data_IF_556905387490
#
_entry.id   IF_556905387490
#
_cell.length_a   1.000
_cell.length_b   1.000
_cell.length_c   1.000
_cell.angle_alpha   90.00
_cell.angle_beta   90.00
_cell.angle_gamma   90.00
#
_symmetry.space_group_name_H-M   'P 1'
#
loop_
_entity.id
_entity.type
_entity.pdbx_description
1 polymer ?
#
# COMPACT_ATOMS: atom_id res chain seq x y z
N UNK A 1 11.74 -14.28 -18.27
CA UNK A 1 11.13 -14.76 -16.93
C UNK A 1 11.75 -15.66 -15.81
N UNK A 2 12.19 -17.08 -16.36
CA UNK A 2 12.53 -17.71 -16.24
C UNK A 2 14.14 -17.26 -15.42
N UNK A 3 14.84 -16.59 -15.70
CA UNK A 3 16.16 -16.64 -14.97
C UNK A 3 16.05 -15.47 -14.35
N UNK A 4 14.73 -14.63 -14.41
CA UNK A 4 14.22 -13.58 -13.21
C UNK A 4 13.97 -14.47 -11.32
N UNK A 5 12.67 -15.73 -12.20
CA UNK A 5 12.92 -16.64 -10.99
C UNK A 5 14.23 -17.45 -10.33
N UNK A 6 14.86 -17.67 -11.47
CA UNK A 6 16.17 -17.99 -10.76
C UNK A 6 17.30 -17.71 -10.00
N UNK A 7 16.98 -15.75 -9.99
CA UNK A 7 17.77 -14.70 -9.42
C UNK A 7 18.96 -14.89 -10.45
N UNK A 8 18.62 -14.89 -11.91
CA UNK A 8 19.94 -14.97 -12.92
C UNK A 8 19.44 -13.61 -13.11
N UNK A 9 20.06 -12.82 -12.21
CA UNK A 9 19.71 -11.20 -13.07
C UNK A 9 20.32 -10.97 -14.13
N UNK A 10 21.54 -10.79 -14.17
CA UNK A 10 22.07 -10.10 -15.76
C UNK A 10 21.29 -11.21 -16.97
N UNK A 11 21.61 -12.16 -16.70
CA UNK A 11 20.63 -13.24 -18.12
C UNK A 11 19.34 -12.16 -18.28
N UNK A 12 18.55 -12.50 -17.14
CA UNK A 12 17.04 -11.90 -17.26
C UNK A 12 17.11 -10.53 -17.72
N UNK A 13 18.23 -9.81 -17.49
CA UNK A 13 18.15 -8.11 -18.29
C UNK A 13 18.75 -8.29 -19.70
N UNK A 14 19.76 -9.11 -19.92
CA UNK A 14 19.76 -9.11 -21.25
C UNK A 14 18.80 -9.54 -22.31
N UNK A 15 18.24 -11.10 -21.65
CA UNK A 15 16.93 -11.36 -22.65
C UNK A 15 15.74 -10.16 -22.82
N UNK A 16 15.86 -9.79 -21.71
CA UNK A 16 14.63 -8.60 -21.58
C UNK A 16 15.22 -7.01 -23.00
N UNK A 17 16.56 -6.86 -22.87
CA UNK A 17 16.85 -5.89 -23.50
C UNK A 17 16.73 -6.55 -24.72
N UNK A 18 17.47 -7.75 -25.41
CA UNK A 18 17.27 -8.51 -26.58
C UNK A 18 16.05 -8.44 -27.17
N UNK A 19 14.90 -8.80 -26.36
CA UNK A 19 13.70 -8.88 -26.69
C UNK A 19 12.92 -7.18 -26.95
N UNK A 20 13.08 -6.56 -26.15
CA UNK A 20 12.99 -4.80 -26.39
C UNK A 20 13.69 -4.67 -27.76
N UNK A 21 14.37 -5.15 -28.20
CA UNK A 21 15.03 -4.90 -29.66
C UNK A 21 13.93 -5.38 -30.68
N UNK A 22 13.03 -6.49 -30.71
CA UNK A 22 12.69 -7.14 -31.66
C UNK A 22 11.77 -5.98 -32.44
N UNK A 23 11.27 -6.44 -33.94
CA UNK A 23 10.24 -6.06 -34.24
C UNK A 23 9.23 -5.90 -33.97
N UNK A 24 8.23 -7.17 -33.30
CA UNK A 24 6.71 -7.15 -32.57
C UNK A 24 6.76 -6.16 -31.56
N UNK A 25 5.55 -5.05 -31.57
CA UNK A 25 5.36 -4.14 -31.05
C UNK A 25 5.11 -4.42 -29.52
N UNK A 26 3.78 -5.73 -29.23
CA UNK A 26 3.56 -5.94 -28.04
C UNK A 26 5.12 -7.01 -27.45
N UNK A 27 5.66 -7.46 -27.75
CA UNK A 27 6.44 -8.25 -27.19
C UNK A 27 7.54 -7.29 -26.72
N UNK A 28 7.72 -5.83 -27.62
CA UNK A 28 8.55 -4.96 -27.00
C UNK A 28 7.88 -4.29 -26.04
N UNK A 29 6.87 -3.80 -26.12
CA UNK A 29 6.16 -3.07 -25.06
C UNK A 29 6.07 -3.75 -23.79
N UNK A 30 6.27 -5.39 -23.37
CA UNK A 30 6.28 -5.90 -22.49
C UNK A 30 7.24 -6.35 -21.75
N UNK A 31 8.78 -6.19 -23.02
CA UNK A 31 9.92 -6.26 -22.22
C UNK A 31 10.52 -4.93 -22.49
N UNK A 32 10.28 -4.06 -22.65
CA UNK A 32 10.77 -2.69 -21.80
C UNK A 32 10.19 -2.58 -20.35
N UNK A 33 8.84 -2.73 -20.10
CA UNK A 33 8.02 -2.25 -18.81
C UNK A 33 8.76 -3.34 -17.72
N UNK A 34 9.11 -4.65 -18.30
CA UNK A 34 9.21 -5.93 -17.45
C UNK A 34 11.27 -5.09 -16.81
N UNK A 35 11.73 -4.78 -18.23
CA UNK A 35 13.01 -4.53 -17.92
C UNK A 35 12.94 -3.21 -16.76
N UNK A 36 12.03 -2.14 -16.75
CA UNK A 36 12.36 -1.04 -15.60
C UNK A 36 11.88 -1.65 -14.43
N UNK A 37 10.80 -2.86 -14.24
CA UNK A 37 10.30 -3.45 -13.12
C UNK A 37 11.60 -4.23 -12.81
N UNK A 38 12.06 -4.90 -13.65
CA UNK A 38 13.13 -5.82 -12.56
C UNK A 38 14.37 -5.32 -11.83
N UNK A 39 14.57 -4.00 -12.88
CA UNK A 39 15.99 -3.20 -12.26
C UNK A 39 15.08 -2.30 -10.61
N UNK A 40 13.94 -1.81 -11.04
CA UNK A 40 13.50 -0.90 -9.90
C UNK A 40 12.48 -1.22 -8.68
N UNK A 41 11.78 -2.68 -9.22
CA UNK A 41 11.08 -3.47 -8.16
C UNK A 41 11.84 -4.47 -7.77
N UNK A 42 12.13 -5.46 -8.41
CA UNK A 42 12.40 -7.01 -8.23
C UNK A 42 13.90 -7.09 -7.35
N UNK A 43 14.85 -5.75 -7.91
CA UNK A 43 16.06 -5.97 -7.92
C UNK A 43 16.35 -5.25 -6.19
N UNK A 44 17.05 -5.43 -5.25
CA UNK A 44 17.23 -4.55 -4.22
C UNK A 44 18.52 -4.18 -4.36
N UNK A 45 18.89 -3.19 -3.79
CA UNK A 45 20.43 -2.44 -3.89
C UNK A 45 21.53 -3.22 -3.91
N UNK A 46 21.49 -4.52 -2.87
CA UNK A 46 22.96 -5.27 -3.49
C UNK A 46 22.97 -6.01 -4.37
N UNK A 47 21.80 -6.66 -4.77
CA UNK A 47 21.86 -7.32 -6.16
C UNK A 47 21.99 -6.54 -7.13
N UNK A 48 21.61 -5.33 -7.27
CA UNK A 48 21.84 -4.53 -8.59
C UNK A 48 24.07 -4.11 -8.32
N UNK A 49 24.67 -3.78 -6.92
CA UNK A 49 25.46 -3.41 -7.17
C UNK A 49 26.36 -4.76 -7.30
N UNK A 50 25.77 -6.08 -7.31
CA UNK A 50 26.49 -7.66 -7.46
C UNK A 50 26.64 -7.20 -8.83
N UNK A 51 25.66 -7.06 -9.71
CA UNK A 51 25.84 -7.70 -11.51
C UNK A 51 26.97 -7.49 -10.99
N UNK A 52 27.36 -8.73 -12.45
CA UNK A 52 28.46 -8.56 -13.39
C UNK A 52 28.75 -7.54 -14.57
N UNK A 53 29.64 -6.49 -14.65
CA UNK A 53 29.51 -5.61 -15.51
C UNK A 53 29.99 -6.13 -16.73
N UNK A 54 30.93 -6.90 -16.59
CA UNK A 54 31.41 -7.70 -18.04
C UNK A 54 30.22 -8.42 -18.56
N UNK A 55 29.29 -8.93 -18.17
CA UNK A 55 28.24 -9.86 -18.36
C UNK A 55 26.94 -9.52 -19.07
N UNK A 56 26.86 -7.99 -18.70
CA UNK A 56 25.86 -6.86 -19.19
C UNK A 56 26.05 -6.74 -20.46
N UNK A 57 25.00 -6.56 -21.40
CA UNK A 57 24.48 -5.58 -22.61
C UNK A 57 25.43 -4.36 -21.96
N UNK A 58 26.55 -3.90 -23.09
CA UNK A 58 26.77 -2.23 -22.74
C UNK A 58 25.59 -1.38 -22.72
N UNK A 59 24.29 -1.06 -23.36
CA UNK A 59 23.54 -0.27 -23.47
C UNK A 59 22.59 -0.37 -21.95
N UNK A 60 22.75 -1.30 -21.06
CA UNK A 60 21.96 -1.72 -19.64
C UNK A 60 22.58 -0.89 -18.71
N UNK A 61 24.24 -0.33 -18.69
CA UNK A 61 25.10 0.42 -17.62
C UNK A 61 24.46 1.43 -17.16
N UNK A 62 23.56 2.62 -18.13
CA UNK A 62 23.27 3.40 -17.49
C UNK A 62 21.69 3.56 -17.22
N UNK A 63 21.02 2.52 -17.18
CA UNK A 63 19.65 2.37 -16.40
C UNK A 63 20.11 1.36 -15.25
N UNK A 64 20.87 0.56 -15.39
CA UNK A 64 22.02 0.22 -13.84
C UNK A 64 22.30 1.32 -13.02
N UNK A 65 22.95 2.27 -13.18
CA UNK A 65 23.73 3.04 -13.01
C UNK A 65 22.83 4.24 -12.40
N UNK A 66 21.87 4.60 -13.08
CA UNK A 66 20.79 5.86 -12.49
C UNK A 66 19.75 4.80 -11.28
N UNK A 67 19.23 3.52 -11.74
CA UNK A 67 18.49 2.64 -10.60
C UNK A 67 19.13 2.90 -9.60
N UNK A 68 20.45 2.29 -9.76
CA UNK A 68 21.23 2.47 -8.22
C UNK A 68 21.52 4.06 -7.30
N UNK A 69 21.39 4.87 -8.63
CA UNK A 69 21.53 6.27 -7.58
C UNK A 69 19.72 6.63 -6.73
N UNK A 70 18.91 6.13 -7.73
CA UNK A 70 17.45 6.26 -6.77
C UNK A 70 17.43 5.06 -5.70
N UNK A 71 18.21 3.85 -5.95
CA UNK A 71 17.85 2.53 -4.81
C UNK A 71 18.91 3.47 -3.25
N UNK A 72 19.43 4.28 -3.80
CA UNK A 72 20.58 5.00 -2.81
C UNK A 72 19.71 6.06 -2.33
N UNK A 73 19.10 6.74 -2.92
CA UNK A 73 17.76 8.22 -2.46
C UNK A 73 16.85 7.13 -1.84
N UNK A 74 16.52 6.19 -2.22
CA UNK A 74 15.47 5.47 -1.33
C UNK A 74 15.52 4.96 -0.17
N UNK A 75 16.77 5.31 -0.10
CA UNK A 75 17.28 4.71 1.84
C UNK A 75 17.61 5.99 2.49
N UNK A 76 17.49 6.95 2.10
CA UNK A 76 17.96 8.19 2.59
C UNK A 76 19.38 8.54 2.87
N UNK A 77 19.82 7.88 1.80
CA UNK A 77 21.64 8.43 1.75
C UNK A 77 21.94 9.28 0.73
N UNK A 78 20.93 10.79 1.19
CA UNK A 78 21.27 11.90 -0.17
C UNK A 78 22.62 11.64 -0.99
N UNK A 79 23.60 11.94 -0.02
CA UNK A 79 25.07 12.23 -0.48
C UNK A 79 25.32 11.22 -1.26
N UNK A 80 25.46 10.03 -1.41
CA UNK A 80 25.82 8.97 -2.42
C UNK A 80 24.80 8.96 -3.38
N UNK A 81 23.58 9.53 -2.88
CA UNK A 81 22.48 9.71 -4.11
C UNK A 81 22.94 10.74 -5.16
N UNK A 82 23.14 12.43 -4.92
CA UNK A 82 23.14 12.85 -4.93
C UNK A 82 24.69 12.91 -5.94
N UNK A 83 26.16 11.92 -5.38
CA UNK A 83 27.24 11.24 -6.44
C UNK A 83 26.53 11.01 -7.74
N UNK A 84 25.93 9.96 -7.39
CA UNK A 84 25.55 9.33 -8.56
C UNK A 84 25.12 9.97 -9.59
N UNK A 85 24.37 10.52 -9.17
CA UNK A 85 23.15 11.07 -10.21
C UNK A 85 23.93 12.43 -10.71
N UNK A 86 24.91 12.74 -10.35
CA UNK A 86 25.90 13.65 -10.84
C UNK A 86 27.13 13.51 -11.67
N UNK A 87 26.81 11.72 -11.46
CA UNK A 87 28.02 11.19 -12.24
C UNK A 87 27.67 10.74 -13.55
N UNK A 88 26.13 10.09 -13.12
CA UNK A 88 25.29 9.51 -14.42
C UNK A 88 24.75 10.59 -15.44
N UNK A 89 24.54 11.81 -14.70
CA UNK A 89 24.56 12.91 -15.57
C UNK A 89 25.94 13.13 -16.34
N UNK A 90 26.54 13.37 -16.11
CA UNK A 90 27.67 13.75 -17.25
C UNK A 90 28.45 12.63 -17.67
N UNK A 91 28.38 11.56 -17.57
CA UNK A 91 28.62 10.53 -18.25
C UNK A 91 27.63 10.35 -19.13
N UNK A 92 26.15 10.29 -19.32
CA UNK A 92 25.00 10.18 -20.20
C UNK A 92 24.27 11.15 -20.89
N UNK A 93 24.31 12.47 -20.23
CA UNK A 93 23.30 13.36 -20.98
C UNK A 93 23.38 13.52 -22.53
N UNK A 94 24.69 13.49 -22.56
CA UNK A 94 24.86 13.92 -24.20
C UNK A 94 25.13 12.63 -24.99
N UNK A 95 24.89 11.24 -24.19
CA UNK A 95 25.42 9.87 -25.00
C UNK A 95 24.31 9.84 -25.84
N UNK A 96 24.86 9.62 -27.43
CA UNK A 96 23.56 9.70 -28.32
C UNK A 96 23.32 8.05 -28.41
N UNK A 97 23.90 7.01 -28.19
CA UNK A 97 23.36 5.36 -28.16
C UNK A 97 22.11 5.36 -26.85
N UNK A 98 22.46 5.68 -25.69
CA UNK A 98 22.17 5.99 -24.68
C UNK A 98 20.41 7.01 -24.91
N UNK A 99 20.85 8.41 -25.40
CA UNK A 99 19.46 8.89 -25.32
C UNK A 99 18.49 8.10 -26.67
N UNK A 100 19.00 7.57 -27.72
CA UNK A 100 18.31 6.69 -28.56
C UNK A 100 17.41 5.65 -28.02
N UNK A 101 18.38 4.58 -27.13
CA UNK A 101 17.77 3.52 -26.54
C UNK A 101 16.48 4.24 -25.18
N UNK A 102 16.75 4.87 -24.68
CA UNK A 102 15.90 5.61 -23.91
C UNK A 102 14.65 6.70 -24.44
N UNK A 103 14.67 6.95 -25.86
CA UNK A 103 13.69 7.25 -26.64
C UNK A 103 12.80 6.64 -27.15
N UNK A 104 13.24 5.54 -27.19
CA UNK A 104 12.67 3.94 -27.65
C UNK A 104 11.56 3.92 -26.38
N UNK A 105 12.34 3.25 -25.28
CA UNK A 105 11.70 3.43 -24.11
C UNK A 105 10.84 4.37 -23.75
N UNK A 106 10.64 5.44 -23.67
CA UNK A 106 9.78 6.55 -23.33
C UNK A 106 8.34 6.27 -24.08
N UNK A 107 8.84 6.11 -25.57
CA UNK A 107 7.67 5.59 -26.63
C UNK A 107 6.85 4.90 -26.39
N UNK A 108 7.05 3.74 -25.65
CA UNK A 108 6.67 2.76 -25.22
C UNK A 108 5.86 2.75 -23.88
N UNK A 109 6.64 3.43 -22.72
CA UNK A 109 5.94 3.77 -21.67
C UNK A 109 5.27 4.95 -21.39
N UNK A 110 5.25 5.67 -22.25
CA UNK A 110 4.38 7.03 -22.35
C UNK A 110 4.57 7.60 -23.47
N UNK A 111 3.09 7.54 -24.24
CA UNK A 111 2.66 7.83 -25.35
C UNK A 111 2.53 9.31 -25.65
N UNK A 112 3.40 10.37 -24.73
CA UNK A 112 3.77 11.82 -24.95
C UNK A 112 5.14 12.03 -24.78
N UNK A 113 5.81 12.93 -24.94
CA UNK A 113 7.15 13.33 -25.17
C UNK A 113 7.45 13.70 -23.47
N UNK A 114 7.46 12.68 -22.53
CA UNK A 114 8.13 12.70 -21.43
C UNK A 114 9.94 13.24 -21.38
N UNK A 115 10.50 14.41 -20.95
CA UNK A 115 11.44 14.61 -20.76
C UNK A 115 12.20 14.20 -19.18
N UNK A 116 12.99 12.87 -20.11
CA UNK A 116 13.54 12.52 -18.54
C UNK A 116 15.08 13.16 -18.12
N UNK A 117 15.67 13.67 -18.57
CA UNK A 117 16.35 14.99 -18.85
C UNK A 117 16.30 15.50 -17.65
N UNK A 118 15.23 16.43 -18.13
CA UNK A 118 14.30 17.56 -17.14
C UNK A 118 14.14 16.70 -15.43
N UNK A 119 13.61 15.72 -16.01
CA UNK A 119 13.13 14.88 -14.23
C UNK A 119 14.46 14.23 -13.62
N UNK A 120 15.11 13.98 -14.25
CA UNK A 120 16.71 13.57 -13.61
C UNK A 120 17.73 14.51 -13.26
N UNK A 121 17.56 15.70 -13.86
CA UNK A 121 18.42 17.18 -13.15
C UNK A 121 17.50 17.43 -12.38
N UNK A 122 16.44 17.79 -12.48
CA UNK A 122 15.63 17.86 -11.15
C UNK A 122 15.88 17.51 -9.77
N UNK A 123 15.57 16.06 -9.81
CA UNK A 123 15.83 14.72 -8.99
C UNK A 123 16.93 16.03 -8.18
N UNK A 124 18.09 15.19 -9.17
CA UNK A 124 19.67 15.94 -8.58
C UNK A 124 19.65 17.19 -7.06
N UNK A 125 18.88 18.24 -8.34
CA UNK A 125 19.17 19.58 -7.58
C UNK A 125 18.84 19.52 -6.33
N UNK A 126 17.22 18.73 -6.50
CA UNK A 126 16.45 18.10 -4.74
C UNK A 126 17.35 17.51 -4.20
N UNK A 127 17.77 16.59 -4.61
CA UNK A 127 18.95 15.38 -3.62
C UNK A 127 20.17 16.31 -2.76
N UNK A 128 20.40 17.47 -3.48
CA UNK A 128 21.50 17.84 -2.98
C UNK A 128 21.12 19.13 -1.79
N UNK A 129 19.90 19.98 -2.10
CA UNK A 129 19.25 20.39 -1.03
C UNK A 129 18.69 19.09 0.08
N UNK A 130 18.25 18.22 0.15
CA UNK A 130 18.11 17.18 0.86
C UNK A 130 19.80 16.59 1.75
N UNK A 131 20.59 16.71 1.36
CA UNK A 131 21.88 16.19 1.47
C UNK A 131 22.70 17.24 2.43
N UNK A 132 22.64 18.44 1.82
CA UNK A 132 22.61 20.07 3.25
C UNK A 132 21.93 19.78 4.14
N UNK A 133 20.44 19.93 3.92
CA UNK A 133 19.64 19.69 5.28
C UNK A 133 20.04 18.56 6.44
N UNK A 134 20.53 17.55 5.99
CA UNK A 134 20.74 16.42 6.50
C UNK A 134 21.62 16.80 7.34
N UNK A 135 23.10 16.96 6.26
CA UNK A 135 24.21 17.48 7.12
C UNK A 135 23.87 18.24 8.35
N UNK A 136 23.10 19.21 7.72
CA UNK A 136 23.33 20.62 9.41
C UNK A 136 22.48 19.89 10.34
N UNK A 137 21.79 18.87 9.76
CA UNK A 137 20.91 18.45 11.00
C UNK A 137 21.68 17.50 12.11
N UNK A 138 22.48 16.54 11.18
CA UNK A 138 23.56 16.21 12.05
C UNK A 138 24.57 16.71 12.60
N UNK A 139 24.74 18.00 12.25
CA UNK A 139 25.81 18.63 13.04
C UNK A 139 25.28 19.14 14.22
N UNK A 140 24.37 19.82 13.86
CA UNK A 140 23.07 20.79 15.12
C UNK A 140 22.40 20.32 16.14
N UNK A 141 21.83 18.70 15.64
CA UNK A 141 20.93 18.10 16.46
C UNK A 141 19.83 19.02 16.17
N UNK A 142 19.60 20.33 15.69
CA UNK A 142 18.17 20.99 15.64
C UNK A 142 17.16 20.34 15.04
N UNK A 143 15.75 19.88 15.71
CA UNK A 143 14.67 19.59 15.37
C UNK A 143 14.10 20.52 14.72
N UNK A 144 13.93 22.18 14.56
CA UNK A 144 13.26 22.54 13.35
C UNK A 144 14.21 22.05 11.91
N UNK A 145 15.06 22.14 11.61
CA UNK A 145 16.23 21.58 11.10
C UNK A 145 15.63 20.08 10.28
N UNK A 146 15.32 19.21 11.33
CA UNK A 146 14.73 18.01 10.69
C UNK A 146 13.42 18.01 10.19
N UNK A 147 12.70 19.07 10.61
CA UNK A 147 11.18 19.51 10.60
C UNK A 147 11.28 20.51 8.79
N UNK A 148 12.31 21.12 8.60
CA UNK A 148 12.31 21.65 7.59
C UNK A 148 13.24 20.35 5.87
N UNK A 149 13.82 19.25 6.30
CA UNK A 149 14.17 18.14 5.70
C UNK A 149 12.99 17.30 5.43
N UNK A 150 12.04 17.24 6.60
CA UNK A 150 10.92 16.49 6.34
C UNK A 150 9.90 17.09 5.21
N UNK A 151 10.16 18.46 5.40
CA UNK A 151 8.99 19.28 4.48
C UNK A 151 9.65 19.28 2.80
N UNK A 152 10.94 19.08 2.60
CA UNK A 152 11.52 19.11 1.49
C UNK A 152 10.75 18.05 0.75
N UNK A 153 11.09 16.73 1.89
CA UNK A 153 10.75 15.25 1.61
C UNK A 153 8.94 15.27 1.26
N UNK A 154 8.48 15.57 2.31
CA UNK A 154 6.91 15.90 1.54
C UNK A 154 6.48 16.26 0.60
N UNK A 155 6.85 17.93 0.22
CA UNK A 155 6.41 18.52 -0.64
C UNK A 155 6.87 18.00 -2.10
N UNK A 156 7.70 16.86 -2.17
CA UNK A 156 7.78 16.53 -3.93
C UNK A 156 7.61 14.92 -4.03
N UNK A 157 6.85 14.43 -4.42
CA UNK A 157 6.32 13.41 -4.88
C UNK A 157 6.76 12.46 -6.00
N UNK A 158 7.89 13.12 -6.59
CA UNK A 158 8.91 12.65 -8.10
C UNK A 158 9.65 12.38 -7.47
N UNK A 159 10.50 12.86 -6.17
CA UNK A 159 11.90 12.86 -5.46
C UNK A 159 12.39 11.14 -5.48
N UNK A 160 11.66 10.35 -5.10
CA UNK A 160 12.16 8.45 -5.05
C UNK A 160 11.55 8.17 -6.38
N UNK A 161 11.29 8.43 -7.41
CA UNK A 161 10.60 7.99 -8.61
C UNK A 161 12.05 7.22 -9.60
N UNK A 162 11.65 6.40 -10.30
CA UNK A 162 12.86 5.71 -11.17
C UNK A 162 12.23 6.66 -12.80
N UNK A 163 12.66 7.67 -13.39
CA UNK A 163 12.53 8.31 -14.22
C UNK A 163 12.85 7.67 -15.28
N UNK A 164 12.76 6.37 -15.76
CA UNK A 164 13.09 5.63 -16.92
C UNK A 164 11.44 4.67 -16.94
N UNK A 165 10.65 4.50 -16.06
CA UNK A 165 9.48 4.91 -15.90
C UNK A 165 8.56 5.87 -16.90
N UNK A 166 9.14 6.70 -17.23
CA UNK A 166 8.40 7.85 -18.35
C UNK A 166 7.58 7.99 -17.69
N UNK A 167 6.69 8.16 -16.41
CA UNK A 167 5.83 8.37 -16.17
C UNK A 167 4.36 7.23 -16.31
N UNK A 168 5.00 6.22 -17.21
CA UNK A 168 3.65 5.50 -17.63
C UNK A 168 4.05 4.26 -16.80
N UNK A 169 4.38 4.18 -15.47
CA UNK A 169 3.98 2.75 -14.09
C UNK A 169 3.10 2.56 -13.96
N UNK A 170 2.15 2.89 -13.70
CA UNK A 170 0.59 3.08 -13.19
C UNK A 170 -0.11 2.48 -14.36
N UNK A 171 -0.07 3.11 -15.72
CA UNK A 171 -0.60 2.20 -17.02
C UNK A 171 0.38 0.80 -16.91
N UNK A 172 1.32 0.72 -16.73
CA UNK A 172 2.14 -0.78 -17.02
C UNK A 172 1.24 -2.09 -15.81
N UNK A 173 1.36 -1.13 -14.52
CA UNK A 173 0.49 -2.29 -13.56
C UNK A 173 -0.85 -2.06 -13.50
N UNK A 174 -1.41 -1.56 -14.05
CA UNK A 174 -3.12 -1.33 -14.21
C UNK A 174 -3.49 -2.54 -15.30
N UNK A 175 -2.21 -2.39 -16.53
CA UNK A 175 -2.97 -3.57 -17.72
C UNK A 175 -2.81 -5.28 -17.43
N UNK A 176 -1.71 -5.01 -15.92
CA UNK A 176 -1.81 -6.54 -15.02
C UNK A 176 -0.28 -7.29 -15.97
N UNK A 177 0.78 -6.19 -16.08
CA UNK A 177 1.70 -7.07 -16.64
C UNK A 177 2.71 -7.03 -14.99
N UNK A 178 2.44 -6.66 -14.22
CA UNK A 178 2.72 -7.08 -12.55
C UNK A 178 1.72 -8.06 -12.25
N UNK A 179 0.97 -8.23 -12.82
CA UNK A 179 -0.46 -9.08 -12.06
C UNK A 179 0.23 -10.38 -12.11
N UNK A 180 0.54 -10.65 -10.47
CA UNK A 180 -0.44 -11.11 -9.67
C UNK A 180 -1.13 -10.29 -8.64
N UNK A 181 -1.38 -8.92 -9.32
CA UNK A 181 -2.04 -7.74 -8.44
C UNK A 181 -3.69 -7.83 -8.90
N UNK A 182 -4.20 -9.24 -9.74
CA UNK A 182 -5.58 -9.12 -9.25
C UNK A 182 -6.16 -8.96 -7.73
N UNK A 183 -7.09 -8.48 -7.45
CA UNK A 183 -7.88 -8.08 -6.22
C UNK A 183 -6.90 -9.44 -4.64
N UNK A 184 -6.00 -8.92 -4.42
CA UNK A 184 -5.77 -9.49 -3.47
C UNK A 184 -4.37 -9.86 -3.36
N UNK A 185 -3.11 -10.15 -4.27
CA UNK A 185 -2.25 -10.87 -4.12
C UNK A 185 -1.07 -9.83 -4.99
N UNK A 186 -0.38 -8.45 -4.68
CA UNK A 186 0.45 -7.70 -4.85
C UNK A 186 1.85 -8.66 -4.39
N UNK A 187 2.92 -8.92 -5.28
CA UNK A 187 4.17 -9.86 -4.81
C UNK A 187 4.64 -9.10 -3.41
N UNK A 188 5.70 -9.49 -2.49
CA UNK A 188 6.11 -8.88 -1.59
C UNK A 188 6.70 -7.69 -1.93
N UNK A 189 7.69 -7.68 -2.79
CA UNK A 189 8.49 -6.68 -3.43
C UNK A 189 7.66 -5.58 -4.02
N UNK A 190 6.34 -5.19 -4.20
CA UNK A 190 5.96 -4.12 -4.33
C UNK A 190 5.53 -3.55 -3.46
N UNK A 191 4.71 -4.15 -1.90
CA UNK A 191 5.04 -3.83 -1.20
C UNK A 191 6.29 -3.27 -0.14
N UNK A 192 7.24 -3.84 -0.53
CA UNK A 192 8.51 -2.88 -0.25
C UNK A 192 8.65 -1.84 -1.35
N UNK A 193 8.63 -1.64 -2.78
CA UNK A 193 8.52 -0.61 -3.46
C UNK A 193 7.96 -0.05 -3.00
N UNK A 194 6.71 0.21 -2.66
CA UNK A 194 5.83 1.13 -2.34
C UNK A 194 6.03 1.68 -1.43
N UNK A 195 6.64 1.30 -0.49
CA UNK A 195 7.44 2.09 0.90
C UNK A 195 8.54 2.66 0.77
N UNK A 196 9.33 2.38 -0.48
CA UNK A 196 10.89 3.00 -0.64
C UNK A 196 10.38 4.31 -1.80
N UNK A 197 9.20 4.36 -2.44
CA UNK A 197 8.85 5.29 -3.85
C UNK A 197 8.23 6.15 -2.94
N UNK A 198 7.05 6.06 -2.67
CA UNK A 198 5.89 6.86 -1.70
C UNK A 198 6.87 8.15 -0.77
N UNK A 199 6.95 9.38 -0.94
CA UNK A 199 7.62 10.42 -0.30
C UNK A 199 6.67 10.67 1.06
N UNK A 200 5.83 10.40 1.22
CA UNK A 200 5.17 10.59 2.70
C UNK A 200 5.44 9.50 3.43
N UNK A 201 5.70 8.39 3.13
CA UNK A 201 6.32 7.03 3.80
C UNK A 201 7.60 7.48 4.45
N UNK A 202 8.36 8.51 3.97
CA UNK A 202 9.79 9.24 4.13
C UNK A 202 9.81 10.29 5.53
N UNK A 203 8.53 11.37 4.64
CA UNK A 203 8.73 12.42 5.62
C UNK A 203 7.91 12.11 6.71
N UNK A 204 6.75 10.86 6.72
CA UNK A 204 6.54 10.51 8.28
C UNK A 204 7.07 9.93 9.42
N UNK A 205 8.46 9.54 8.86
CA UNK A 205 9.63 9.10 9.33
C UNK A 205 10.34 10.68 10.25
N UNK A 206 10.72 11.53 9.51
CA UNK A 206 11.21 12.47 9.56
C UNK A 206 10.23 13.53 11.52
N UNK A 207 8.88 14.10 10.85
CA UNK A 207 8.08 13.97 11.35
C UNK A 207 7.57 13.79 13.09
N UNK A 208 7.95 12.52 12.62
CA UNK A 208 7.89 12.00 14.36
C UNK A 208 8.45 11.49 15.03
N UNK A 209 9.97 11.71 14.04
CA UNK A 209 11.31 12.17 15.13
C UNK A 209 11.37 13.89 15.55
N UNK A 210 10.29 14.51 14.89
CA UNK A 210 10.56 16.22 15.45
C UNK A 210 10.04 15.92 16.45
N UNK A 211 8.59 15.37 16.55
CA UNK A 211 7.73 15.13 17.36
C UNK A 211 7.72 14.53 18.65
N UNK A 212 8.73 13.62 18.90
CA UNK A 212 9.15 12.90 19.95
C UNK A 212 10.51 13.31 20.84
N UNK A 213 11.41 14.09 19.79
CA UNK A 213 12.13 15.09 20.15
C UNK A 213 12.43 15.95 21.19
N UNK A 214 12.76 16.17 22.13
CA UNK A 214 12.40 16.50 23.84
C UNK A 214 12.57 17.92 23.18
N UNK A 215 13.90 18.29 22.71
CA UNK A 215 14.09 19.36 22.44
C UNK A 215 12.99 20.62 21.57
N UNK A 216 12.19 19.68 20.84
CA UNK A 216 11.57 20.29 20.48
C UNK A 216 10.80 21.42 20.93
N UNK A 217 9.96 22.63 20.70
CA UNK A 217 8.83 23.20 21.15
C UNK A 217 8.05 23.08 20.86
N UNK A 218 6.69 23.43 21.65
CA UNK A 218 6.01 22.84 21.59
C UNK A 218 4.67 23.19 20.38
N UNK A 219 5.30 24.42 19.52
CA UNK A 219 4.46 25.10 18.28
C UNK A 219 4.98 24.00 16.98
N UNK A 220 6.56 23.53 17.48
CA UNK A 220 7.19 22.67 16.53
C UNK A 220 6.43 21.36 16.74
N UNK A 221 6.31 20.70 17.76
CA UNK A 221 5.95 19.44 18.03
C UNK A 221 4.57 19.57 17.18
N UNK A 222 3.80 20.47 17.65
CA UNK A 222 2.44 20.51 16.79
C UNK A 222 2.08 20.26 15.67
N UNK A 223 3.06 21.18 14.96
CA UNK A 223 3.31 21.11 13.30
C UNK A 223 3.86 19.59 12.67
N UNK A 224 4.80 19.02 13.58
CA UNK A 224 4.95 17.90 13.54
C UNK A 224 4.06 16.55 13.10
N UNK A 225 3.28 16.92 14.73
CA UNK A 225 2.10 15.96 14.54
C UNK A 225 1.25 16.21 13.37
N UNK A 226 0.98 16.87 13.23
CA UNK A 226 -0.03 17.52 12.28
C UNK A 226 0.19 17.31 11.00
N UNK A 227 1.28 17.79 10.27
CA UNK A 227 2.32 17.18 9.17
C UNK A 227 2.19 15.49 9.17
N UNK A 228 2.52 14.99 10.52
CA UNK A 228 2.61 12.81 10.19
C UNK A 228 0.94 13.00 10.01
N UNK A 229 -0.23 13.41 10.33
CA UNK A 229 -1.55 13.42 9.80
C UNK A 229 -1.36 13.52 8.09
N UNK A 230 -1.15 14.77 7.52
CA UNK A 230 -0.59 14.91 6.47
C UNK A 230 0.06 14.06 5.57
N UNK A 231 0.81 13.53 6.04
CA UNK A 231 1.56 12.27 5.94
C UNK A 231 0.95 10.73 4.98
N UNK A 232 -0.03 10.53 6.13
CA UNK A 232 -1.26 9.28 5.86
C UNK A 232 -2.35 9.96 5.18
N UNK A 233 -3.11 11.20 5.07
CA UNK A 233 -3.58 11.53 3.88
C UNK A 233 -3.13 11.50 2.91
N UNK A 234 -1.37 12.04 2.57
CA UNK A 234 -1.07 11.34 1.66
C UNK A 234 -0.91 10.25 0.73
N UNK A 235 -0.59 9.21 1.60
CA UNK A 235 -0.90 7.78 1.43
C UNK A 235 -2.11 7.21 0.79
N UNK A 236 -3.00 7.87 1.60
CA UNK A 236 -4.64 7.66 1.54
C UNK A 236 -4.99 7.49 -0.71
N UNK A 237 -4.00 8.98 -0.45
CA UNK A 237 -4.56 9.77 -1.98
C UNK A 237 -3.68 9.74 -2.81
N UNK A 238 -2.52 8.58 -2.23
CA UNK A 238 -1.57 8.29 -3.65
C UNK A 238 -1.59 7.16 -4.32
N UNK A 239 -3.16 6.67 -4.16
CA UNK A 239 -4.34 5.63 -4.95
C UNK A 239 -3.68 4.16 -4.66
N UNK A 240 -3.98 3.23 -5.96
CA UNK A 240 -3.88 1.90 -5.85
C UNK A 240 -2.58 1.25 -5.32
N UNK A 241 -1.27 1.90 -5.83
CA UNK A 241 -0.08 1.77 -5.79
C UNK A 241 0.49 1.85 -3.95
N UNK A 242 0.24 2.81 -3.53
CA UNK A 242 0.37 2.81 -1.78
C UNK A 242 -0.32 1.68 -1.34
N UNK A 243 -2.09 0.80 -2.01
CA UNK A 243 -2.87 -0.04 -1.06
C UNK A 243 -1.46 -1.14 -1.02
N UNK A 244 -0.31 -1.48 -1.78
CA UNK A 244 0.49 -2.69 -1.52
C UNK A 244 1.03 -2.49 -0.48
N UNK A 245 1.32 -1.57 -0.23
CA UNK A 245 2.26 -1.67 1.62
C UNK A 245 1.53 -0.84 2.92
N UNK A 246 0.05 -0.22 2.32
CA UNK A 246 -0.48 0.38 3.24
C UNK A 246 -1.83 0.32 2.95
N UNK A 247 -2.61 -0.93 3.97
CA UNK A 247 -3.98 -1.24 3.96
C UNK A 247 -5.04 0.12 4.19
N UNK A 248 -5.91 0.70 2.75
CA UNK A 248 -6.78 1.62 3.36
C UNK A 248 -7.39 1.67 4.99
N UNK A 249 -7.91 0.70 5.85
CA UNK A 249 -8.28 0.86 6.70
C UNK A 249 -7.26 1.51 7.51
N UNK A 250 -6.04 0.24 7.49
CA UNK A 250 -5.57 0.90 8.62
C UNK A 250 -4.45 2.21 8.44
N UNK A 251 -4.40 2.92 7.25
CA UNK A 251 -4.14 4.22 6.99
C UNK A 251 -5.10 5.41 7.38
N UNK A 252 -6.66 5.09 7.16
CA UNK A 252 -8.02 5.89 8.10
C UNK A 252 -7.46 5.86 9.73
N UNK A 253 -7.57 4.33 10.26
CA UNK A 253 -7.19 4.41 11.61
C UNK A 253 -6.17 5.70 11.95
N UNK A 254 -4.61 5.41 11.39
CA UNK A 254 -3.72 6.39 11.67
C UNK A 254 -3.72 7.56 11.36
N UNK A 255 -4.55 8.05 10.64
CA UNK A 255 -5.57 9.79 10.13
C UNK A 255 -6.43 10.18 10.98
N UNK A 256 -7.16 9.38 11.60
CA UNK A 256 -8.10 9.28 12.95
C UNK A 256 -7.33 9.50 14.02
N UNK A 257 -7.02 8.39 14.35
CA UNK A 257 -6.26 8.77 15.41
C UNK A 257 -5.09 10.12 15.94
N UNK A 258 -4.47 9.91 15.03
CA UNK A 258 -3.27 11.27 14.80
C UNK A 258 -3.68 12.53 15.18
N UNK A 259 -4.99 12.59 14.32
CA UNK A 259 -5.77 13.77 14.22
C UNK A 259 -7.05 13.90 15.83
N UNK A 260 -7.25 12.71 16.20
CA UNK A 260 -7.89 12.42 17.68
C UNK A 260 -6.64 13.37 18.48
N UNK A 261 -5.40 12.71 18.30
CA UNK A 261 -4.52 12.88 19.90
C UNK A 261 -3.72 14.71 19.31
N UNK A 262 -3.82 15.03 17.73
CA UNK A 262 -3.65 16.58 17.75
C UNK A 262 -4.71 17.14 18.80
N UNK A 263 -5.76 16.83 18.54
CA UNK A 263 -6.69 17.89 19.20
C UNK A 263 -6.36 17.44 20.91
N UNK A 264 -6.42 16.66 21.52
CA UNK A 264 -6.01 16.47 22.52
C UNK A 264 -4.73 17.01 23.36
N UNK A 265 -3.90 16.91 22.53
CA UNK A 265 -2.68 17.80 22.72
C UNK A 265 -2.46 19.03 22.71
N UNK A 266 -2.91 19.33 21.71
CA UNK A 266 -2.39 20.78 20.97
C UNK A 266 -4.09 21.92 20.46
N UNK A 267 -5.07 21.72 21.68
CA UNK A 267 -6.32 22.32 21.14
C UNK A 267 -6.16 23.78 20.68
N UNK A 268 -5.76 24.37 21.45
CA UNK A 268 -5.89 25.70 20.95
C UNK A 268 -4.72 26.35 19.45
N UNK A 269 -3.89 24.93 18.85
CA UNK A 269 -3.03 25.17 17.89
C UNK A 269 -4.04 25.96 16.55
N UNK A 270 -3.62 27.25 15.80
CA UNK A 270 -4.06 27.23 14.76
C UNK A 270 -4.47 26.35 13.36
N UNK A 271 -3.68 25.35 14.03
CA UNK A 271 -4.05 23.98 13.04
C UNK A 271 -5.29 23.17 13.49
N UNK A 272 -5.99 23.38 14.40
CA UNK A 272 -6.94 22.24 14.75
C UNK A 272 -7.85 22.42 14.07
N UNK A 273 -8.60 23.87 13.28
CA UNK A 273 -9.40 23.22 12.01
C UNK A 273 -9.08 22.54 10.75
N UNK A 274 -8.04 22.63 10.62
CA UNK A 274 -7.95 21.82 9.52
C UNK A 274 -8.09 20.23 9.93
N UNK A 275 -7.22 19.97 11.50
CA UNK A 275 -7.67 18.75 11.75
C UNK A 275 -8.71 18.06 12.47
N UNK A 276 -9.84 18.96 12.73
CA UNK A 276 -11.74 18.62 12.73
C UNK A 276 -12.38 18.46 11.11
N UNK A 277 -10.86 19.21 10.90
CA UNK A 277 -12.03 18.93 9.09
C UNK A 277 -11.75 17.81 8.45
N UNK A 278 -10.52 16.91 8.80
CA UNK A 278 -9.99 15.40 8.66
C UNK A 278 -10.98 14.75 9.29
N UNK A 279 -10.97 14.95 10.59
CA UNK A 279 -11.74 13.75 10.96
C UNK A 279 -13.14 13.62 10.88
N UNK A 280 -13.84 15.15 10.62
CA UNK A 280 -15.34 15.15 10.11
C UNK A 280 -15.33 14.31 8.47
N UNK A 281 -14.26 14.31 7.57
CA UNK A 281 -13.93 13.99 6.59
C UNK A 281 -14.07 11.95 6.50
N UNK A 282 -12.66 11.96 7.48
CA UNK A 282 -12.28 10.61 7.53
C UNK A 282 -13.43 9.64 8.71
N UNK A 283 -13.60 10.31 9.24
CA UNK A 283 -15.24 9.33 10.02
C UNK A 283 -16.42 9.64 9.53
N UNK A 284 -16.86 10.70 9.21
CA UNK A 284 -17.66 11.01 8.60
C UNK A 284 -18.69 11.23 9.50
N UNK A 285 -18.94 12.01 10.79
CA UNK A 285 -18.97 12.24 11.98
C UNK A 285 -19.23 13.88 11.78
N UNK A 286 -20.43 13.91 11.60
CA UNK A 286 -20.77 15.73 11.43
C UNK A 286 -20.64 16.36 12.61
N UNK A 287 -20.23 15.99 13.83
CA UNK A 287 -19.70 16.68 14.94
C UNK A 287 -18.68 17.29 14.93
N UNK A 288 -17.63 16.79 14.74
CA UNK A 288 -16.64 17.34 14.17
C UNK A 288 -16.44 18.78 13.56
N UNK A 289 -17.52 18.93 12.33
CA UNK A 289 -17.35 19.89 11.48
C UNK A 289 -18.10 20.75 12.30
N UNK A 290 -19.08 20.53 12.92
CA UNK A 290 -20.38 21.39 13.48
C UNK A 290 -19.27 21.94 15.14
N UNK A 291 -18.17 21.64 15.50
CA UNK A 291 -17.52 21.91 16.48
C UNK A 291 -16.31 22.94 15.29
N UNK A 292 -15.85 22.69 14.24
CA UNK A 292 -14.95 23.78 13.26
C UNK A 292 -16.26 24.61 13.56
N UNK A 293 -17.01 24.52 12.79
CA UNK A 293 -18.10 26.23 12.79
C UNK A 293 -18.02 26.99 14.22
N UNK A 294 -18.24 26.49 14.87
CA UNK A 294 -18.30 26.92 15.80
C UNK A 294 -17.09 27.52 16.91
N UNK A 295 -15.93 27.13 16.77
CA UNK A 295 -14.92 27.40 17.25
C UNK A 295 -13.98 28.42 15.98
N UNK A 296 -14.37 28.17 14.60
CA UNK A 296 -13.31 28.33 13.50
C UNK A 296 -14.81 28.89 12.78
N UNK A 297 -15.58 30.21 13.13
CA UNK A 297 -16.78 30.03 11.94
C UNK A 297 -15.92 31.09 10.69
N UNK A 298 -14.92 31.31 10.58
CA UNK A 298 -14.10 32.41 9.16
C UNK A 298 -13.02 31.45 8.87
N UNK A 299 -13.14 31.84 7.96
CA UNK A 299 -11.83 31.09 6.81
C UNK A 299 -11.87 30.11 5.84
N UNK A 300 -11.28 29.51 5.18
CA UNK A 300 -11.12 28.46 4.31
C UNK A 300 -11.55 26.91 4.90
N UNK A 301 -11.25 26.92 5.95
CA UNK A 301 -11.16 25.11 6.65
C UNK A 301 -12.59 25.00 6.83
N UNK A 302 -13.36 26.26 7.31
CA UNK A 302 -14.97 26.70 7.54
C UNK A 302 -15.68 26.69 6.29
N UNK A 303 -15.58 27.47 5.21
CA UNK A 303 -16.30 26.68 3.59
C UNK A 303 -16.40 25.69 3.50
N UNK A 304 -14.64 24.94 3.70
CA UNK A 304 -14.62 23.34 3.34
C UNK A 304 -15.83 22.71 3.95
N UNK A 305 -15.66 22.72 5.31
CA UNK A 305 -16.79 22.36 6.56
C UNK A 305 -18.26 22.29 5.82
N UNK A 306 -18.51 23.25 5.52
CA UNK A 306 -20.17 23.85 4.92
C UNK A 306 -20.61 22.43 4.00
N UNK A 307 -19.32 22.96 3.03
CA UNK A 307 -19.40 22.21 1.91
C UNK A 307 -19.83 20.70 2.18
N UNK A 308 -18.32 19.85 2.75
CA UNK A 308 -18.50 18.64 3.14
C UNK A 308 -19.96 18.24 3.55
N UNK A 309 -20.32 19.36 5.34
CA UNK A 309 -21.61 18.81 5.35
C UNK A 309 -22.79 18.96 4.34
N UNK A 310 -22.58 19.62 3.61
CA UNK A 310 -23.95 19.70 2.25
C UNK A 310 -23.67 18.38 1.21
N UNK A 311 -22.61 17.59 1.34
CA UNK A 311 -21.80 16.88 0.55
C UNK A 311 -22.59 15.38 1.33
N UNK A 312 -22.84 15.35 2.86
CA UNK A 312 -22.88 14.55 3.20
C UNK A 312 -24.76 14.16 4.03
N UNK A 313 -25.25 15.07 3.43
CA UNK A 313 -26.68 15.29 3.78
C UNK A 313 -27.38 14.33 2.07
N UNK A 314 -26.33 14.01 1.36
CA UNK A 314 -26.62 13.01 0.36
C UNK A 314 -27.22 11.33 -0.01
N UNK A 315 -28.40 10.68 -0.13
CA UNK A 315 -27.90 8.86 0.49
C UNK A 315 -26.85 8.78 -0.12
N UNK A 316 -26.16 9.59 -1.29
CA UNK A 316 -25.11 8.72 -1.79
C UNK A 316 -23.54 9.38 -1.04
N UNK A 317 -23.55 9.59 -0.16
CA UNK A 317 -22.54 10.14 0.13
C UNK A 317 -21.91 9.03 1.32
N UNK A 318 -20.53 8.81 0.82
CA UNK A 318 -19.73 7.99 1.66
C UNK A 318 -18.29 8.67 1.55
N UNK A 319 -18.20 8.75 3.03
CA UNK A 319 -16.75 9.85 3.78
C UNK A 319 -15.74 8.85 2.80
N UNK A 320 -14.75 10.00 2.96
CA UNK A 320 -13.72 9.69 1.83
C UNK A 320 -13.38 8.07 1.65
N UNK A 321 -13.65 7.50 0.13
CA UNK A 321 -13.76 6.57 -0.63
C UNK A 321 -13.39 5.46 0.52
N UNK A 322 -14.54 4.73 1.29
CA UNK A 322 -14.62 3.78 2.04
C UNK A 322 -14.23 2.34 0.94
N UNK A 323 -12.86 2.37 0.65
CA UNK A 323 -12.14 1.26 0.35
C UNK A 323 -12.39 0.43 1.16
N UNK A 324 -13.52 0.25 1.46
CA UNK A 324 -14.20 -1.58 2.21
C UNK A 324 -14.10 -2.28 0.69
N UNK A 325 -13.65 -3.49 0.86
CA UNK A 325 -13.10 -4.19 -0.25
C UNK A 325 -13.56 -5.73 0.12
N UNK A 326 -13.33 -6.26 -0.67
CA UNK A 326 -13.20 -8.19 -0.78
C UNK A 326 -11.86 -8.40 0.30
N UNK A 327 -12.18 -8.89 1.58
CA UNK A 327 -11.13 -9.03 2.75
C UNK A 327 -10.81 -10.33 1.60
N UNK A 328 -9.45 -10.93 1.26
CA UNK A 328 -9.08 -12.39 0.69
C UNK A 328 -9.04 -13.51 1.97
N UNK A 329 -9.56 -14.54 1.46
CA UNK A 329 -10.06 -15.61 2.35
C UNK A 329 -9.49 -16.94 1.89
N UNK A 330 -9.04 -17.83 2.99
CA UNK A 330 -8.85 -18.68 2.34
C UNK A 330 -9.73 -20.21 3.02
N UNK A 331 -10.81 -21.27 2.46
CA UNK A 331 -11.83 -22.42 3.10
C UNK A 331 -10.74 -22.67 3.17
N UNK A 332 -10.32 -23.62 4.33
CA UNK A 332 -9.37 -24.59 5.09
C UNK A 332 -10.28 -25.57 5.17
N UNK A 333 -11.46 -25.88 5.36
CA UNK A 333 -12.22 -26.95 5.54
C UNK A 333 -13.75 -26.67 5.34
N UNK A 334 -14.39 -27.33 5.23
CA UNK A 334 -15.98 -27.72 4.75
C UNK A 334 -16.71 -28.95 4.58
N UNK A 335 -17.41 -29.40 5.41
CA UNK A 335 -18.39 -30.64 5.40
C UNK A 335 -19.28 -30.68 6.45
N UNK A 336 -19.97 -31.94 6.09
CA UNK A 336 -21.21 -32.02 7.48
C UNK A 336 -20.55 -32.65 8.28
N UNK A 337 -19.94 -32.59 9.29
CA UNK A 337 -19.10 -32.86 10.64
C UNK A 337 -17.76 -32.46 10.63
N UNK A 338 -17.39 -32.08 12.10
CA UNK A 338 -16.33 -31.31 11.97
C UNK A 338 -15.10 -32.40 12.29
N UNK A 339 -15.35 -34.15 12.24
CA UNK A 339 -14.50 -34.83 12.95
C UNK A 339 -13.44 -35.31 11.79
N UNK A 340 -13.68 -34.88 10.59
CA UNK A 340 -12.02 -34.62 9.26
C UNK A 340 -11.19 -34.06 10.15
N UNK A 341 -11.39 -32.83 10.70
CA UNK A 341 -10.28 -31.77 11.09
C UNK A 341 -8.89 -32.52 11.66
N UNK A 342 -9.39 -33.19 12.75
CA UNK A 342 -8.84 -33.78 12.98
C UNK A 342 -7.09 -34.36 12.82
N UNK A 343 -6.91 -34.40 11.26
CA UNK A 343 -5.77 -34.79 10.30
C UNK A 343 -5.56 -33.72 9.77
N UNK A 344 -5.96 -32.81 9.60
CA UNK A 344 -5.60 -31.33 9.46
C UNK A 344 -4.22 -30.90 9.76
N UNK A 345 -3.07 -31.32 9.17
CA UNK A 345 -1.54 -30.95 9.61
C UNK A 345 -1.13 -29.66 9.40
N UNK A 346 -2.28 -28.74 8.46
CA UNK A 346 -2.01 -27.52 7.78
C UNK A 346 -2.66 -26.67 9.39
N UNK A 347 -3.81 -26.91 9.76
CA UNK A 347 -4.57 -26.07 10.59
C UNK A 347 -4.15 -26.24 12.31
N UNK A 348 -3.13 -25.35 12.95
CA UNK A 348 -3.32 -25.41 14.02
C UNK A 348 -4.08 -26.03 15.36
N UNK A 349 -3.47 -26.96 16.16
CA UNK A 349 -4.15 -27.35 16.55
C UNK A 349 -4.86 -26.80 17.72
N UNK A 350 -5.00 -25.71 18.67
CA UNK A 350 -5.99 -25.00 18.63
C UNK A 350 -6.62 -24.38 18.53
N UNK A 351 -6.35 -23.90 17.06
CA UNK A 351 -8.28 -23.51 16.42
C UNK A 351 -8.45 -25.32 15.88
N UNK A 352 -8.29 -26.20 15.49
CA UNK A 352 -8.82 -27.51 15.86
C UNK A 352 -9.92 -27.37 16.83
N UNK A 353 -9.07 -27.31 18.17
CA UNK A 353 -9.69 -27.81 19.27
C UNK A 353 -11.24 -26.99 19.53
N UNK A 354 -10.91 -25.73 18.91
CA UNK A 354 -11.87 -24.37 19.06
C UNK A 354 -13.14 -24.63 18.20
N UNK A 355 -12.86 -24.75 17.10
CA UNK A 355 -13.78 -25.35 15.88
C UNK A 355 -14.60 -26.19 16.34
N UNK A 356 -13.93 -27.71 16.44
CA UNK A 356 -14.80 -28.66 17.20
C UNK A 356 -15.78 -28.45 18.53
N UNK A 357 -15.29 -27.77 19.33
CA UNK A 357 -15.60 -27.47 20.62
C UNK A 357 -17.47 -26.31 20.06
N UNK A 358 -17.19 -25.97 18.99
CA UNK A 358 -18.00 -25.10 18.17
C UNK A 358 -19.19 -25.48 17.16
N UNK A 359 -18.57 -26.74 16.36
CA UNK A 359 -19.26 -27.18 15.27
C UNK A 359 -21.06 -27.75 15.58
N UNK A 360 -20.80 -28.26 16.82
CA UNK A 360 -22.26 -28.88 16.86
C UNK A 360 -23.58 -28.31 17.61
N UNK A 361 -23.49 -26.44 17.43
CA UNK A 361 -24.58 -25.92 17.22
C UNK A 361 -24.84 -24.97 16.51
N UNK A 362 -25.67 -23.70 16.62
CA UNK A 362 -25.59 -22.47 15.29
C UNK A 362 -24.32 -22.42 15.95
N UNK A 363 -23.03 -21.44 15.31
CA UNK A 363 -22.39 -20.65 16.16
C UNK A 363 -21.78 -20.04 14.37
N UNK A 364 -21.43 -18.36 14.64
CA UNK A 364 -20.53 -18.04 13.99
C UNK A 364 -19.71 -17.02 14.82
N UNK A 365 -18.59 -17.51 14.64
CA UNK A 365 -17.52 -16.40 15.29
C UNK A 365 -16.09 -16.42 14.88
N UNK A 366 -15.07 -15.89 15.49
CA UNK A 366 -13.65 -15.39 15.31
C UNK A 366 -12.47 -16.16 16.47
N UNK A 367 -11.30 -16.77 16.15
CA UNK A 367 -10.72 -17.18 16.89
C UNK A 367 -9.20 -16.87 16.16
N UNK A 368 -8.32 -15.43 17.06
CA UNK A 368 -7.13 -15.36 16.57
C UNK A 368 -6.09 -16.23 16.78
N UNK A 369 -5.28 -16.32 15.69
CA UNK A 369 -3.31 -17.26 16.35
C UNK A 369 -2.47 -17.00 15.50
N UNK A 370 -1.50 -16.13 15.95
CA UNK A 370 -0.48 -15.78 14.85
C UNK A 370 -0.79 -15.41 13.70
N UNK A 371 -0.36 -15.01 12.67
CA UNK A 371 -0.63 -14.47 11.78
C UNK A 371 -2.15 -14.43 10.91
N UNK A 372 -2.96 -15.01 11.76
CA UNK A 372 -3.96 -15.14 10.99
C UNK A 372 -5.19 -15.16 11.90
N UNK A 373 -6.38 -15.10 11.89
CA UNK A 373 -7.90 -15.19 11.95
C UNK A 373 -8.87 -16.13 11.57
N UNK A 374 -8.61 -17.13 12.14
CA UNK A 374 -9.61 -18.03 11.84
C UNK A 374 -11.39 -17.55 11.71
N UNK A 375 -12.21 -18.05 10.74
CA UNK A 375 -13.71 -17.63 10.70
C UNK A 375 -14.36 -19.24 10.77
N UNK A 376 -15.09 -19.17 11.79
CA UNK A 376 -16.37 -20.56 12.18
C UNK A 376 -17.61 -20.12 11.29
N UNK A 377 -18.24 -20.99 10.89
CA UNK A 377 -19.57 -20.69 10.70
C UNK A 377 -20.63 -22.19 10.59
N UNK A 378 -21.20 -22.23 11.53
CA UNK A 378 -21.37 -23.67 11.68
C UNK A 378 -22.90 -23.65 11.93
N UNK A 379 -23.82 -24.55 11.22
CA UNK A 379 -25.12 -24.80 11.03
C UNK A 379 -26.28 -25.19 11.85
N UNK A 380 -25.48 -25.97 13.18
CA UNK A 380 -25.65 -26.59 14.24
C UNK A 380 -26.45 -28.13 13.41
N UNK A 381 -27.28 -29.34 14.23
CA UNK A 381 -27.95 -30.06 13.81
C UNK A 381 -29.01 -29.86 12.44
N UNK A 382 -28.53 -30.86 11.35
CA UNK A 382 -29.77 -30.95 10.18
C UNK A 382 -30.14 -32.05 10.40
N UNK A 383 -31.50 -32.33 10.04
CA UNK A 383 -32.55 -33.81 9.69
C UNK A 383 -32.21 -34.60 8.93
N UNK A 384 -31.36 -33.94 7.45
CA UNK A 384 -30.82 -34.92 6.98
C UNK A 384 -29.03 -34.46 5.85
N UNK A 385 -28.84 -35.17 5.10
CA UNK A 385 -27.46 -34.39 4.83
C UNK A 385 -27.67 -33.64 3.39
N UNK A 386 -27.20 -33.02 3.28
CA UNK A 386 -27.23 -31.79 1.67
C UNK A 386 -27.39 -30.75 2.04
N UNK A 387 -27.05 -30.09 3.63
CA UNK A 387 -27.27 -29.16 3.93
C UNK A 387 -25.67 -28.26 4.00
N UNK A 388 -25.74 -27.42 3.24
CA UNK A 388 -24.07 -26.86 3.83
C UNK A 388 -23.87 -25.40 3.72
N UNK A 389 -23.00 -25.16 4.59
CA UNK A 389 -22.74 -23.38 4.87
C UNK A 389 -21.69 -23.09 3.72
N UNK A 390 -22.00 -21.61 3.20
CA UNK A 390 -21.34 -21.19 2.53
C UNK A 390 -20.87 -19.45 3.09
N UNK A 391 -19.47 -18.95 2.68
CA UNK A 391 -19.50 -17.66 3.29
C UNK A 391 -19.24 -16.89 1.59
N UNK A 392 -20.20 -16.05 1.71
CA UNK A 392 -20.80 -15.47 0.03
C UNK A 392 -19.71 -14.16 0.15
N UNK A 393 -19.36 -13.75 0.93
CA UNK A 393 -17.90 -12.85 0.91
C UNK A 393 -17.67 -12.62 2.53
N UNK A 394 -16.50 -11.59 2.65
CA UNK A 394 -15.95 -11.39 3.81
C UNK A 394 -15.59 -9.62 3.21
N UNK A 395 -15.87 -8.93 3.92
CA UNK A 395 -16.26 -7.34 3.17
C UNK A 395 -15.38 -6.39 4.10
N UNK A 396 -14.34 -5.65 4.25
CA UNK A 396 -14.23 -4.68 4.82
C UNK A 396 -15.22 -3.57 4.60
N UNK A 397 -15.72 -3.11 5.63
CA UNK A 397 -16.45 -1.93 5.30
C UNK A 397 -16.13 -0.65 5.23
N UNK A 398 -14.55 -0.50 5.29
CA UNK A 398 -13.58 0.54 5.45
C UNK A 398 -13.91 1.93 6.92
N UNK A 399 -15.18 1.38 7.44
CA UNK A 399 -15.37 2.02 8.71
C UNK A 399 -14.85 1.64 9.99
N UNK A 400 -14.28 0.34 9.79
CA UNK A 400 -13.39 -0.04 11.24
C UNK A 400 -14.40 -1.51 11.29
N UNK A 401 -15.06 -2.35 10.19
CA UNK A 401 -15.69 -3.47 10.71
C UNK A 401 -15.71 -4.49 9.48
N UNK A 402 -14.88 -5.43 10.20
CA UNK A 402 -15.26 -7.03 8.59
C UNK A 402 -16.66 -7.34 8.70
N UNK A 403 -17.08 -7.29 7.71
CA UNK A 403 -18.62 -8.06 7.68
C UNK A 403 -18.36 -9.33 7.26
N UNK A 404 -18.50 -10.60 7.83
CA UNK A 404 -18.64 -11.79 7.10
C UNK A 404 -20.08 -12.01 6.70
N UNK A 405 -20.33 -12.16 5.70
CA UNK A 405 -21.86 -12.60 5.25
C UNK A 405 -22.03 -14.48 4.91
N UNK A 406 -22.56 -14.97 5.22
CA UNK A 406 -22.59 -16.82 5.08
C UNK A 406 -24.10 -16.85 5.18
N UNK A 407 -24.43 -17.96 4.50
CA UNK A 407 -25.75 -18.34 4.69
C UNK A 407 -25.79 -19.84 4.20
N UNK A 408 -26.53 -21.02 4.90
CA UNK A 408 -27.01 -22.31 4.99
C UNK A 408 -28.02 -22.37 3.79
N UNK A 409 -27.09 -23.43 3.25
CA UNK A 409 -28.18 -23.79 2.01
C UNK A 409 -28.81 -24.84 1.78
N UNK A 410 -29.91 -25.05 1.96
CA UNK A 410 -31.01 -26.28 2.16
C UNK A 410 -30.35 -27.12 0.72
N UNK A 411 -30.54 -28.65 1.39
CA UNK A 411 -30.97 -29.61 -0.13
C UNK A 411 -32.13 -29.18 -1.51
N UNK A 412 -31.86 -29.78 -2.21
CA UNK A 412 -32.58 -29.10 -3.37
C UNK A 412 -33.85 -29.45 -3.23
N UNK A 413 -35.24 -28.87 -3.66
CA UNK A 413 -36.23 -29.99 -3.50
C UNK A 413 -36.22 -30.85 -4.40
N UNK A 414 -36.81 -32.12 -3.84
CA UNK A 414 -37.08 -33.22 -4.70
C UNK A 414 -35.02 -33.87 -4.32
N UNK A 415 -34.71 -33.63 -3.80
CA UNK A 415 -33.42 -34.10 -3.66
C UNK A 415 -33.04 -35.53 -3.27
N UNK A 416 -32.72 -36.61 -3.50
CA UNK A 416 -32.65 -37.58 -2.56
C UNK A 416 -31.80 -37.48 -1.66
N UNK A 417 -31.69 -37.23 -0.41
CA UNK A 417 -30.83 -36.68 0.83
C UNK A 417 -31.24 -38.13 1.82
N UNK A 418 -29.51 -38.37 2.28
CA UNK A 418 -29.53 -39.30 3.42
C UNK A 418 -30.57 -38.92 4.95
N UNK A 419 -31.65 -39.73 5.42
CA UNK A 419 -31.79 -39.24 6.53
C UNK A 419 -30.69 -39.25 8.00
N UNK A 420 -30.07 -39.00 8.12
CA UNK A 420 -28.66 -38.77 9.07
C UNK A 420 -28.54 -37.14 9.24
N UNK A 421 -28.49 -36.96 10.80
CA UNK A 421 -28.27 -35.85 11.63
C UNK A 421 -26.61 -35.75 11.40
N UNK A 422 -26.91 -34.65 10.44
CA UNK A 422 -25.70 -33.67 10.07
C UNK A 422 -25.11 -31.88 11.10
N UNK A 423 -23.90 -31.62 11.01
CA UNK A 423 -23.73 -30.60 11.81
C UNK A 423 -22.88 -29.42 10.75
N UNK A 424 -23.45 -29.48 9.43
CA UNK A 424 -22.41 -28.64 8.34
C UNK A 424 -21.88 -27.48 8.74
N UNK A 425 -20.78 -27.17 8.25
CA UNK A 425 -19.99 -25.79 9.12
C UNK A 425 -18.86 -25.77 7.82
N UNK A 426 -18.25 -24.49 7.62
CA UNK A 426 -17.08 -24.02 7.21
C UNK A 426 -16.24 -23.33 8.22
N UNK A 427 -14.75 -23.92 7.58
CA UNK A 427 -13.60 -23.21 8.37
C UNK A 427 -12.86 -22.41 7.53
N UNK A 428 -12.87 -21.30 7.89
CA UNK A 428 -11.84 -19.99 6.84
C UNK A 428 -10.71 -19.56 7.43
N UNK A 429 -10.11 -18.45 6.62
CA UNK A 429 -8.67 -17.76 7.61
C UNK A 429 -8.84 -16.18 6.93
N UNK A 430 -8.59 -15.37 7.45
CA UNK A 430 -8.09 -14.20 7.00
C UNK A 430 -7.12 -13.71 7.85
N UNK A 431 -5.74 -12.73 7.16
CA UNK A 431 -5.13 -12.08 7.65
C UNK A 431 -5.42 -11.53 9.23
N UNK A 432 -4.70 -11.89 10.18
CA UNK A 432 -4.46 -10.89 11.44
C UNK A 432 -4.87 -9.50 11.24
N UNK A 433 -5.48 -9.09 12.26
CA UNK A 433 -5.74 -8.05 12.39
C UNK A 433 -6.79 -6.90 13.48
N UNK A 434 -6.62 -5.97 14.11
CA UNK A 434 -7.34 -5.42 14.91
C UNK A 434 -8.76 -4.64 14.95
N UNK A 435 -9.02 -4.80 13.06
CA UNK A 435 -10.86 -4.81 12.88
C UNK A 435 -11.42 -5.89 13.26
N UNK A 436 -12.58 -5.66 14.27
CA UNK A 436 -13.79 -6.64 14.45
C UNK A 436 -14.45 -7.34 13.51
N UNK A 437 -14.62 -8.38 13.79
CA UNK A 437 -15.70 -9.37 12.49
C UNK A 437 -17.02 -9.22 13.56
N UNK A 438 -17.77 -8.80 12.22
CA UNK A 438 -19.39 -9.11 12.42
C UNK A 438 -19.93 -10.22 11.91
N UNK A 439 -20.90 -10.78 12.07
CA UNK A 439 -21.45 -12.12 11.04
C UNK A 439 -22.75 -11.53 10.87
N UNK A 440 -23.13 -11.95 8.98
CA UNK A 440 -24.18 -11.60 8.93
C UNK A 440 -24.70 -12.65 8.50
N UNK A 441 -26.18 -13.43 8.19
CA UNK A 441 -26.73 -14.38 7.70
C UNK A 441 -27.68 -13.79 6.36
N UNK A 442 -26.95 -13.84 5.30
CA UNK A 442 -27.28 -14.08 4.21
C UNK A 442 -29.05 -14.12 3.89
N UNK A 443 -30.25 -13.80 3.20
CA UNK A 443 -31.44 -14.33 3.22
C UNK A 443 -31.34 -15.26 2.02
#
# INVERSE_FOLDING_TARGET
>A
RCYEIQGRWADALNALHQAFFLPDGDMRYHAGGRLVYVLDVRMNLSQLRELPSGSLEPSLRPLVEYTLAVKELRRDNFPEAAARLESFIAAYKGNEQFNAALARLSSILAPRTYDFWTGVTGQLARVRELANLQEKWEKTRNPAVLYDLAAAVYHNQMLYYNHLWCGGRQGYNWLGYINATGYGHAPAEMAAFAREMINYNHGLRYFQQVYRDPASPDALKAKALYSSGLCYVGLDRWGSDAHFAFPPSEIREKVVGTYRHFLEEFPDSPLADGALLALGAYTGDPAYLHRLLKEYPQGEMAARARSLLKEMESPYYESVRLAGGPVPYDVLSAGDRIDALADAATIPQEVRKWAAANADHPFAGCKALGEWRYILVAAGPKPSAGYRVEIVNVEDDGRGTITVRYRIVNPAPGEVVATVITCPYILARIPAGNIPLEFEQAR
#
